data_IF_310672932130
#
_entry.id   IF_310672932130
#
_cell.length_a   1.000
_cell.length_b   1.000
_cell.length_c   1.000
_cell.angle_alpha   90.00
_cell.angle_beta   90.00
_cell.angle_gamma   90.00
#
_symmetry.space_group_name_H-M   'P 1'
#
loop_
_entity.id
_entity.type
_entity.pdbx_description
1 polymer ?
#
# COMPACT_ATOMS: atom_id res chain seq x y z
N UNK A 1 4.80 -13.47 16.74
CA UNK A 1 5.77 -12.24 16.42
C UNK A 1 6.66 -13.13 15.20
N UNK A 2 6.17 -12.94 13.86
CA UNK A 2 7.25 -14.14 13.12
C UNK A 2 8.58 -12.96 12.61
N UNK A 3 9.68 -13.93 12.81
CA UNK A 3 10.86 -13.57 13.28
C UNK A 3 11.74 -12.91 11.55
N UNK A 4 12.47 -11.77 11.73
CA UNK A 4 13.00 -11.35 10.89
C UNK A 4 13.99 -12.44 9.88
N UNK A 5 13.93 -12.44 8.96
CA UNK A 5 14.30 -13.75 7.82
C UNK A 5 13.93 -13.74 6.72
N UNK A 6 14.32 -14.67 5.67
CA UNK A 6 13.91 -15.00 4.23
C UNK A 6 12.55 -14.73 4.33
N UNK A 7 12.38 -15.95 4.67
CA UNK A 7 10.70 -16.79 4.85
C UNK A 7 9.44 -16.04 5.09
N UNK A 8 10.18 -14.43 5.93
CA UNK A 8 9.38 -13.42 6.68
C UNK A 8 7.98 -12.83 5.34
N UNK A 9 6.62 -13.31 5.65
CA UNK A 9 5.62 -13.00 4.77
C UNK A 9 5.90 -11.30 4.36
N UNK A 10 6.06 -10.49 5.48
CA UNK A 10 6.46 -9.38 5.12
C UNK A 10 7.95 -8.98 4.68
N UNK A 11 8.48 -9.84 4.30
CA UNK A 11 9.65 -9.43 3.47
C UNK A 11 10.90 -8.67 4.49
N UNK A 12 11.76 -7.87 3.76
CA UNK A 12 12.91 -7.10 4.56
C UNK A 12 12.79 -5.54 5.08
N UNK A 13 11.76 -5.28 4.60
CA UNK A 13 11.24 -3.83 4.83
C UNK A 13 9.23 -3.71 4.82
N UNK A 14 9.33 -2.86 6.38
CA UNK A 14 7.60 -2.82 6.29
C UNK A 14 7.81 -1.12 7.09
N UNK A 15 6.44 -0.25 6.03
CA UNK A 15 6.18 0.88 6.74
C UNK A 15 4.91 0.51 7.75
N UNK A 16 4.61 0.77 8.98
CA UNK A 16 3.24 0.68 9.27
C UNK A 16 2.58 2.09 8.86
N UNK A 17 1.26 1.95 8.89
CA UNK A 17 0.29 2.85 8.82
C UNK A 17 -0.22 3.08 10.62
N UNK A 18 -0.18 4.70 10.85
CA UNK A 18 -0.53 4.84 11.96
C UNK A 18 -2.29 4.82 11.73
N UNK A 19 -2.63 3.46 11.54
CA UNK A 19 -4.81 3.77 11.28
C UNK A 19 -4.90 2.32 12.20
N UNK A 20 -6.03 2.49 13.27
CA UNK A 20 -6.57 1.19 13.82
C UNK A 20 -4.75 0.70 14.52
N UNK A 21 -4.84 0.93 15.48
CA UNK A 21 -3.81 0.58 16.70
C UNK A 21 -1.83 0.09 15.49
N UNK A 22 -2.10 0.25 14.34
CA UNK A 22 -0.68 0.14 13.24
C UNK A 22 -1.13 -0.47 12.60
N UNK A 23 -2.06 -1.21 12.32
CA UNK A 23 -2.93 -3.24 11.75
C UNK A 23 -2.24 -2.79 10.46
N UNK A 24 -2.27 -1.92 9.60
CA UNK A 24 -2.20 -1.83 8.31
C UNK A 24 -0.50 -1.50 7.90
N UNK A 25 0.09 -1.74 7.01
CA UNK A 25 1.38 -1.95 6.52
C UNK A 25 1.18 -1.90 5.38
N UNK A 26 2.73 -0.97 4.78
CA UNK A 26 2.82 -0.99 3.21
C UNK A 26 4.33 -1.71 3.28
N UNK A 27 5.01 -2.92 2.64
CA UNK A 27 5.23 -3.90 3.11
C UNK A 27 6.11 -4.71 1.89
N UNK A 28 7.09 -5.55 2.03
CA UNK A 28 7.78 -6.53 0.65
C UNK A 28 7.29 -7.84 0.94
N UNK A 29 6.89 -8.72 -0.29
CA UNK A 29 6.68 -9.86 0.04
C UNK A 29 7.97 -10.74 -0.85
N UNK A 30 8.10 -12.09 0.16
CA UNK A 30 8.19 -13.28 -0.22
C UNK A 30 8.03 -13.99 -2.03
N UNK A 31 6.70 -13.79 -2.03
CA UNK A 31 5.81 -13.88 -3.27
C UNK A 31 5.61 -12.66 -3.88
N UNK A 32 6.33 -12.41 -4.99
CA UNK A 32 6.18 -11.18 -6.48
C UNK A 32 4.88 -11.01 -6.62
N UNK A 33 4.50 -12.43 -7.33
CA UNK A 33 3.27 -12.96 -8.05
C UNK A 33 2.02 -12.27 -7.84
N UNK A 34 1.90 -12.28 -6.30
CA UNK A 34 0.95 -11.68 -5.22
C UNK A 34 0.81 -9.74 -5.46
N UNK A 35 1.54 -8.96 -5.63
CA UNK A 35 1.69 -7.69 -5.75
C UNK A 35 0.72 -7.34 -6.98
N UNK A 36 0.00 -6.47 -6.83
CA UNK A 36 -1.13 -5.83 -7.60
C UNK A 36 -2.14 -6.80 -6.95
N UNK A 37 -2.49 -7.96 -6.70
CA UNK A 37 -3.76 -8.64 -6.70
C UNK A 37 -3.95 -8.70 -5.14
N UNK A 38 -5.39 -8.37 -5.54
CA UNK A 38 -6.30 -8.61 -3.83
C UNK A 38 -6.33 -9.68 -3.06
N UNK A 39 -5.49 -10.11 -2.33
CA UNK A 39 -4.96 -10.93 -1.40
C UNK A 39 -4.54 -11.06 -0.39
N UNK A 40 -4.43 -9.79 0.29
CA UNK A 40 -4.45 -9.14 1.60
C UNK A 40 -5.70 -8.85 2.18
N UNK A 41 -5.68 -8.92 3.47
CA UNK A 41 -6.58 -8.23 4.39
C UNK A 41 -6.09 -7.18 4.74
N UNK A 42 -5.85 -5.74 3.58
CA UNK A 42 -5.84 -4.45 3.92
C UNK A 42 -4.61 -4.02 3.87
N UNK A 43 -3.45 -4.85 3.96
CA UNK A 43 -2.07 -4.53 4.17
C UNK A 43 -1.69 -4.42 2.68
N UNK A 44 -0.22 -3.36 1.86
CA UNK A 44 0.07 -2.79 0.50
C UNK A 44 1.40 -3.31 0.60
N UNK A 45 0.97 -4.56 -0.42
CA UNK A 45 2.20 -5.70 -0.65
C UNK A 45 3.13 -4.61 -2.15
N UNK A 46 4.46 -5.08 -1.97
CA UNK A 46 5.50 -4.48 -2.87
C UNK A 46 6.65 -5.15 -3.06
N UNK A 47 7.30 -5.22 -4.64
CA UNK A 47 8.63 -6.06 -4.51
C UNK A 47 9.63 -5.28 -3.34
N UNK A 48 10.59 -6.54 -3.89
CA UNK A 48 11.66 -6.40 -2.64
C UNK A 48 12.54 -4.95 -2.74
N UNK A 49 12.67 -4.77 -4.13
CA UNK A 49 13.53 -3.27 -4.38
C UNK A 49 13.02 -2.35 -4.31
N UNK A 50 11.36 -2.26 -4.54
CA UNK A 50 10.66 -1.06 -4.92
C UNK A 50 10.28 -0.33 -3.28
N UNK A 51 10.48 -1.50 -2.30
CA UNK A 51 9.77 -1.42 -0.90
C UNK A 51 11.42 -0.86 0.18
N UNK A 52 12.49 -1.39 -0.58
CA UNK A 52 13.59 -0.95 0.06
C UNK A 52 13.75 0.42 -0.43
N UNK A 53 13.61 0.44 -1.75
CA UNK A 53 14.19 2.28 -2.10
C UNK A 53 12.99 3.28 -1.46
N UNK A 54 11.56 2.89 -1.03
CA UNK A 54 10.49 3.38 -0.55
C UNK A 54 10.68 3.62 0.88
N UNK A 55 11.77 2.53 1.69
CA UNK A 55 11.86 2.45 3.29
C UNK A 55 12.97 3.60 2.87
N UNK A 56 14.12 3.78 1.59
CA UNK A 56 15.28 5.12 2.56
C UNK A 56 14.47 5.94 2.41
N UNK A 57 13.65 6.51 1.36
CA UNK A 57 13.59 7.77 1.44
C UNK A 57 12.02 8.36 2.43
N UNK A 58 11.38 7.60 2.85
CA UNK A 58 10.11 7.87 3.44
C UNK A 58 10.45 7.93 5.19
N UNK A 59 9.85 9.06 5.61
CA UNK A 59 10.28 9.67 7.16
C UNK A 59 9.12 8.68 7.76
N UNK A 60 9.40 8.70 8.90
CA UNK A 60 8.13 8.51 10.41
C UNK A 60 7.45 10.02 10.34
N UNK A 61 5.97 10.10 10.46
CA UNK A 61 4.86 10.86 10.27
C UNK A 61 4.47 11.49 8.71
N UNK A 62 5.41 10.63 7.56
CA UNK A 62 4.84 11.18 6.19
C UNK A 62 3.61 10.67 5.71
N UNK A 63 3.06 11.80 5.08
CA UNK A 63 1.67 11.54 4.95
C UNK A 63 1.66 10.29 4.14
N UNK A 64 0.20 9.46 4.26
CA UNK A 64 -0.13 8.04 2.84
C UNK A 64 -1.80 8.44 2.77
N UNK A 65 -1.84 9.07 1.22
CA UNK A 65 -3.05 9.35 0.89
C UNK A 65 -3.58 8.16 0.07
N UNK A 66 -4.26 6.98 0.48
CA UNK A 66 -5.04 5.97 -0.27
C UNK A 66 -6.03 6.41 -1.14
N UNK A 67 -6.39 6.08 -2.19
CA UNK A 67 -7.24 7.15 -3.19
C UNK A 67 -7.44 5.93 -3.93
N UNK A 68 -8.54 5.66 -4.52
CA UNK A 68 -9.63 4.92 -5.34
C UNK A 68 -10.18 5.49 -6.26
N UNK A 69 -9.37 5.83 -7.35
CA UNK A 69 -9.32 6.82 -8.23
C UNK A 69 -8.95 5.54 -9.68
N UNK A 70 -10.44 5.19 -10.20
CA UNK A 70 -10.15 4.52 -11.60
C UNK A 70 -9.67 5.49 -12.35
N UNK A 71 -10.79 6.35 -12.43
CA UNK A 71 -9.90 7.69 -13.79
C UNK A 71 -9.07 8.72 -13.28
N UNK A 72 -8.09 8.63 -13.94
CA UNK A 72 -7.19 9.48 -13.86
C UNK A 72 -7.23 10.68 -14.89
N UNK A 73 -6.86 12.03 -15.06
CA UNK A 73 -6.84 12.96 -16.12
C UNK A 73 -5.56 14.21 -15.86
N UNK A 74 -4.97 14.09 -16.94
CA UNK A 74 -3.97 15.79 -16.87
C UNK A 74 -4.68 16.30 -17.91
N UNK A 75 -4.41 17.62 -18.30
CA UNK A 75 -4.04 18.78 -19.10
C UNK A 75 -2.85 19.32 -18.63
N UNK A 76 -1.65 19.14 -19.51
CA UNK A 76 -0.41 19.67 -19.73
C UNK A 76 -0.30 21.08 -20.22
N UNK A 77 0.68 21.63 -20.12
CA UNK A 77 1.21 23.23 -20.56
C UNK A 77 0.47 23.86 -21.78
N UNK A 78 0.74 22.60 -22.64
CA UNK A 78 0.25 22.62 -24.42
C UNK A 78 -0.80 22.51 -24.29
N UNK A 79 -1.64 22.45 -23.58
CA UNK A 79 -2.80 21.88 -23.85
C UNK A 79 -3.53 20.14 -23.93
N UNK A 80 -2.52 19.58 -24.06
CA UNK A 80 -2.69 18.53 -24.57
C UNK A 80 -3.61 17.69 -23.17
N UNK A 81 -4.93 16.74 -23.38
CA UNK A 81 -5.25 16.12 -22.43
C UNK A 81 -5.19 14.31 -22.36
N UNK A 82 -4.78 13.95 -21.06
CA UNK A 82 -4.61 13.13 -20.82
C UNK A 82 -6.02 11.92 -20.14
N UNK A 83 -6.07 10.84 -20.72
CA UNK A 83 -6.94 10.37 -19.83
C UNK A 83 -6.54 9.13 -19.91
N UNK A 84 -6.49 8.36 -18.43
CA UNK A 84 -6.13 6.81 -17.99
C UNK A 84 -7.42 6.65 -17.23
N UNK A 85 -8.05 5.36 -17.33
CA UNK A 85 -8.91 4.77 -17.01
C UNK A 85 -8.80 2.74 -16.81
N UNK A 86 -8.50 2.74 -15.12
CA UNK A 86 -8.30 1.78 -14.48
C UNK A 86 -9.59 1.32 -14.29
N UNK A 87 -9.60 -0.33 -13.86
CA UNK A 87 -10.85 -1.06 -13.07
C UNK A 87 -10.43 -0.91 -12.14
N UNK A 88 -11.90 -0.12 -11.53
CA UNK A 88 -12.31 0.04 -9.80
C UNK A 88 -12.03 -0.71 -9.24
N UNK A 89 -11.20 -0.45 -8.39
CA UNK A 89 -10.62 -1.63 -7.28
C UNK A 89 -11.89 -2.43 -6.63
N UNK A 90 -12.43 -1.73 -6.86
CA UNK A 90 -13.86 -1.93 -5.69
C UNK A 90 -15.03 -2.94 -6.79
N UNK A 91 -14.91 -2.72 -8.08
CA UNK A 91 -16.00 -3.03 -8.64
C UNK A 91 -16.10 -4.51 -9.16
N UNK A 92 -17.04 -5.16 -8.66
CA UNK A 92 -17.27 -6.69 -8.93
C UNK A 92 -17.20 -7.66 -7.92
N UNK A 93 -17.29 -7.38 -6.85
CA UNK A 93 -17.70 -8.39 -5.34
C UNK A 93 -18.75 -7.30 -4.73
N UNK A 94 -19.68 -8.02 -4.15
CA UNK A 94 -20.61 -7.86 -2.96
C UNK A 94 -19.43 -8.04 -1.78
N UNK A 95 -19.21 -6.78 -1.29
CA UNK A 95 -18.25 -6.87 0.10
C UNK A 95 -19.01 -7.66 0.99
N UNK A 96 -18.26 -9.01 1.36
CA UNK A 96 -18.45 -10.19 2.18
C UNK A 96 -18.82 -9.87 3.82
N UNK A 97 -18.20 -8.20 3.77
CA UNK A 97 -18.17 -7.70 5.17
C UNK A 97 -17.73 -5.97 4.17
N UNK A 98 -18.66 -4.86 4.54
CA UNK A 98 -18.45 -3.63 3.84
C UNK A 98 -17.17 -3.16 4.52
N UNK A 99 -16.60 -3.85 5.76
CA UNK A 99 -15.52 -3.24 6.47
C UNK A 99 -14.34 -3.73 6.53
N UNK A 100 -14.02 -4.58 5.54
CA UNK A 100 -12.47 -4.58 5.44
C UNK A 100 -11.76 -4.15 4.21
N UNK A 101 -12.54 -4.36 3.25
CA UNK A 101 -12.31 -3.38 1.66
C UNK A 101 -11.82 -2.03 2.04
N UNK A 102 -13.10 -1.37 3.05
CA UNK A 102 -13.56 0.26 2.75
C UNK A 102 -12.32 1.01 4.00
N UNK A 103 -11.41 0.25 4.92
CA UNK A 103 -10.35 0.84 6.09
C UNK A 103 -9.46 1.53 5.58
N UNK A 104 -8.71 1.10 4.61
CA UNK A 104 -7.77 1.18 3.40
C UNK A 104 -8.03 1.70 1.90
N UNK A 105 -9.53 1.86 2.07
CA UNK A 105 -9.70 2.07 0.26
C UNK A 105 -9.55 3.39 0.13
N UNK A 106 -9.80 4.52 1.13
CA UNK A 106 -9.66 5.90 1.12
C UNK A 106 -9.58 6.54 2.12
N UNK A 107 -7.89 7.50 2.46
CA UNK A 107 -7.85 8.37 3.72
C UNK A 107 -6.48 8.84 3.55
N UNK A 108 -6.20 9.05 4.68
CA UNK A 108 -4.83 10.00 5.22
C UNK A 108 -4.29 9.22 6.61
N UNK A 109 -2.96 8.67 5.98
CA UNK A 109 -2.31 8.19 6.96
C UNK A 109 -1.04 8.39 7.63
N UNK A 110 -0.67 8.51 8.59
CA UNK A 110 1.16 8.55 8.64
C UNK A 110 1.78 7.22 8.80
N UNK A 111 3.17 7.69 8.22
CA UNK A 111 4.05 6.41 8.70
C UNK A 111 4.91 6.42 9.77
N UNK A 112 4.58 5.12 10.42
CA UNK A 112 5.53 4.79 11.60
C UNK A 112 6.59 4.00 11.02
N UNK A 113 7.87 4.09 11.04
CA UNK A 113 9.34 3.33 11.12
C UNK A 113 9.16 2.60 12.86
N UNK A 114 9.39 1.87 12.75
CA UNK A 114 10.17 1.11 14.13
C UNK A 114 11.28 0.80 13.61
N UNK A 115 12.52 1.63 14.31
CA UNK A 115 14.03 1.00 14.02
C UNK A 115 13.69 -0.52 14.42
N UNK A 116 14.02 -1.64 14.22
CA UNK A 116 14.13 -2.73 14.59
C UNK A 116 15.70 -2.77 15.00
N UNK A 117 16.04 -2.72 16.58
CA UNK A 117 17.22 -2.87 17.16
C UNK A 117 17.62 -4.18 16.58
N UNK A 118 19.57 -3.31 16.97
CA UNK A 118 20.60 -4.80 16.09
C UNK A 118 19.87 -6.29 17.37
#
# INVERSE_FOLDING_TARGET
>A
MIPAGPNNPLGRYALRLAHGNGEYLIHGTSAPDSVGLRVSSGCIRMNAPDIKALFAQVRTGTPVKVINQPVKFSVEPNGIRYVEVTQAAIAGRRAKRADDALRVACGIYRVQKRARGG
#
